data_IF_923437650769
#
_entry.id   IF_923437650769
#
_cell.length_a   1.000
_cell.length_b   1.000
_cell.length_c   1.000
_cell.angle_alpha   90.00
_cell.angle_beta   90.00
_cell.angle_gamma   90.00
#
_symmetry.space_group_name_H-M   'P 1'
#
loop_
_entity.id
_entity.type
_entity.pdbx_description
1 polymer ?
#
# COMPACT_ATOMS: atom_id res chain seq x y z
N UNK A 1 2.96 35.75 1.34
CA UNK A 1 2.22 36.56 0.73
C UNK A 1 2.39 37.77 0.75
N UNK A 2 2.00 38.57 -0.29
CA UNK A 2 2.66 40.30 -0.38
C UNK A 2 1.75 41.46 0.53
N UNK A 3 2.39 42.06 0.82
CA UNK A 3 1.28 43.06 1.87
C UNK A 3 2.39 44.21 1.44
N UNK A 4 1.60 45.01 0.73
CA UNK A 4 1.53 46.41 0.20
C UNK A 4 0.98 47.59 1.34
N UNK A 5 2.37 48.17 1.75
CA UNK A 5 2.13 49.00 2.91
C UNK A 5 2.25 50.42 2.38
N UNK A 6 1.52 51.86 1.90
CA UNK A 6 1.94 52.66 2.09
C UNK A 6 2.55 53.53 3.05
N UNK A 7 3.89 54.06 2.31
CA UNK A 7 4.99 54.88 3.67
C UNK A 7 5.31 56.03 2.97
N UNK A 8 4.71 57.02 3.41
CA UNK A 8 4.39 58.65 2.73
C UNK A 8 3.66 58.60 1.43
N UNK A 9 4.73 58.97 0.51
CA UNK A 9 4.18 59.03 -1.60
C UNK A 9 5.00 57.56 -1.95
N UNK A 10 5.62 56.64 -1.22
CA UNK A 10 6.12 55.33 -1.48
C UNK A 10 5.07 54.10 -1.04
N UNK A 11 4.76 52.95 -1.94
CA UNK A 11 4.28 52.00 -1.85
C UNK A 11 5.67 50.97 -1.61
N UNK A 12 5.26 50.80 -0.27
CA UNK A 12 6.22 49.45 0.46
C UNK A 12 5.87 48.06 0.15
N UNK A 13 6.58 47.32 -0.91
CA UNK A 13 6.00 45.61 -0.50
C UNK A 13 7.06 45.14 0.13
N UNK A 14 6.10 44.02 1.24
CA UNK A 14 6.74 43.27 2.20
C UNK A 14 6.24 41.97 1.96
N UNK A 15 7.25 41.06 1.89
CA UNK A 15 6.70 40.01 1.50
C UNK A 15 6.92 38.85 2.89
N UNK A 16 5.88 38.45 3.53
CA UNK A 16 5.33 37.81 4.85
C UNK A 16 5.36 36.65 4.26
N UNK A 17 6.27 35.60 5.49
CA UNK A 17 6.08 34.38 4.92
C UNK A 17 5.40 33.85 6.02
N UNK A 18 4.37 33.28 5.73
CA UNK A 18 2.96 32.78 6.05
C UNK A 18 2.89 31.22 6.27
N UNK A 19 3.96 30.97 5.80
CA UNK A 19 4.18 29.71 6.51
C UNK A 19 4.52 29.07 7.77
N UNK A 20 5.23 30.08 8.65
CA UNK A 20 5.79 29.78 10.03
C UNK A 20 4.88 29.81 11.10
N UNK A 21 3.92 30.95 10.50
CA UNK A 21 2.34 30.68 11.62
C UNK A 21 1.63 29.58 10.85
N UNK A 22 1.45 29.49 10.09
CA UNK A 22 0.59 28.05 9.68
C UNK A 22 1.03 26.52 10.20
N UNK A 23 2.74 26.51 10.32
CA UNK A 23 2.79 25.16 10.73
C UNK A 23 2.71 25.31 12.35
N UNK A 24 2.63 26.91 13.34
CA UNK A 24 2.62 27.03 14.37
C UNK A 24 0.98 26.69 14.66
N UNK A 25 0.21 26.98 13.94
CA UNK A 25 -1.34 26.43 14.16
C UNK A 25 -1.79 25.37 14.40
N UNK A 26 -0.62 24.12 13.00
CA UNK A 26 -0.72 23.03 13.10
C UNK A 26 0.19 22.32 14.35
N UNK A 27 1.10 22.51 14.99
CA UNK A 27 1.48 22.20 16.20
C UNK A 27 0.95 21.97 17.24
N UNK A 28 -0.25 23.18 17.57
CA UNK A 28 -1.47 23.62 18.43
C UNK A 28 -2.63 22.28 18.20
N UNK A 29 -3.23 21.86 16.45
CA UNK A 29 -4.17 21.36 16.14
C UNK A 29 -4.82 22.27 15.42
N UNK A 30 -5.12 23.37 15.37
CA UNK A 30 -5.79 24.28 15.12
C UNK A 30 -5.94 24.24 13.82
N UNK A 31 -6.58 23.74 13.46
CA UNK A 31 -6.47 23.67 11.84
C UNK A 31 -7.67 24.26 11.05
N UNK A 32 -8.48 24.68 11.38
CA UNK A 32 -9.11 25.79 10.78
C UNK A 32 -8.07 26.97 10.35
N UNK A 33 -7.57 27.59 11.52
CA UNK A 33 -6.91 28.76 11.22
C UNK A 33 -6.12 28.22 10.52
N UNK A 34 -5.06 27.62 10.43
CA UNK A 34 -3.98 26.89 9.57
C UNK A 34 -3.88 27.04 8.40
N UNK A 35 -5.52 26.56 7.91
CA UNK A 35 -6.43 26.81 6.85
C UNK A 35 -6.41 27.95 5.86
N UNK A 36 -7.41 28.47 7.40
CA UNK A 36 -7.16 30.21 6.76
C UNK A 36 -5.81 30.76 6.10
N UNK A 37 -4.72 30.50 7.22
CA UNK A 37 -3.64 31.35 6.98
C UNK A 37 -2.82 30.72 5.52
N UNK A 38 -3.35 29.44 5.55
CA UNK A 38 -2.87 28.75 3.65
C UNK A 38 -3.85 29.22 2.82
N UNK A 39 -4.78 29.31 3.33
CA UNK A 39 -5.44 30.02 2.10
C UNK A 39 -5.27 31.76 1.60
N UNK A 40 -4.85 32.47 2.45
CA UNK A 40 -3.86 34.00 2.04
C UNK A 40 -2.26 33.89 1.37
N UNK A 41 -1.84 32.69 1.25
CA UNK A 41 -0.92 32.33 0.50
C UNK A 41 0.45 32.05 0.94
N UNK A 42 0.41 30.86 0.98
CA UNK A 42 1.87 29.91 1.20
C UNK A 42 2.07 28.88 0.17
N UNK A 43 3.46 28.16 -0.22
CA UNK A 43 3.86 27.59 -0.87
C UNK A 43 3.19 26.12 -1.34
N UNK A 44 3.23 25.52 -2.29
CA UNK A 44 2.34 24.19 -2.33
C UNK A 44 2.91 23.39 -1.33
N UNK A 45 4.31 23.03 -1.17
CA UNK A 45 4.73 21.95 -0.14
C UNK A 45 4.15 21.76 1.17
N UNK A 46 3.79 23.55 1.76
CA UNK A 46 3.01 23.61 2.96
C UNK A 46 1.72 23.53 2.69
N UNK A 47 1.28 23.61 1.88
CA UNK A 47 -0.03 23.03 1.75
C UNK A 47 -0.42 21.60 2.04
N UNK A 48 1.17 20.94 0.78
CA UNK A 48 0.61 19.52 1.18
C UNK A 48 1.12 19.02 2.62
N UNK A 49 1.62 19.38 3.53
CA UNK A 49 2.03 19.57 4.66
C UNK A 49 0.86 19.58 5.65
N UNK A 50 0.32 20.56 5.42
CA UNK A 50 -1.23 20.96 6.01
C UNK A 50 -2.29 20.01 6.09
N UNK A 51 -2.62 19.02 4.25
CA UNK A 51 -3.25 18.35 4.43
C UNK A 51 -3.10 17.17 4.43
N UNK A 52 -1.46 16.63 4.40
CA UNK A 52 -1.17 15.37 5.53
C UNK A 52 -1.10 14.95 7.30
N UNK A 53 -1.02 16.78 7.75
CA UNK A 53 -1.22 16.62 9.17
C UNK A 53 -2.78 16.69 9.30
N UNK A 54 -3.53 17.27 8.41
CA UNK A 54 -4.86 17.22 8.89
C UNK A 54 -5.30 15.64 8.86
N UNK A 55 -4.97 15.21 7.69
CA UNK A 55 -5.39 13.44 7.32
C UNK A 55 -4.98 12.76 8.70
N UNK A 56 -3.36 13.20 9.10
CA UNK A 56 -3.14 12.38 10.55
C UNK A 56 -3.68 12.56 11.66
N UNK A 57 -4.85 13.51 11.56
CA UNK A 57 -5.56 13.76 12.80
C UNK A 57 -7.12 13.48 12.64
N UNK A 58 -7.24 12.95 11.51
CA UNK A 58 -8.65 12.72 10.79
C UNK A 58 -9.26 14.13 11.24
N UNK A 59 -9.10 15.04 10.35
CA UNK A 59 -9.69 16.36 10.09
C UNK A 59 -9.60 16.78 8.76
N UNK A 60 -10.80 15.09 8.38
CA UNK A 60 -11.22 14.99 6.70
C UNK A 60 -11.59 16.21 6.01
N UNK A 61 -12.41 16.83 6.31
CA UNK A 61 -12.72 18.55 5.62
C UNK A 61 -11.97 19.12 5.23
N UNK A 62 -10.70 19.09 5.95
CA UNK A 62 -9.62 20.32 5.80
C UNK A 62 -8.60 19.58 5.01
N UNK A 63 -8.39 18.18 5.53
CA UNK A 63 -7.37 17.22 4.40
C UNK A 63 -7.81 17.16 2.52
N UNK A 64 -9.17 16.91 2.80
CA UNK A 64 -9.73 17.62 1.38
C UNK A 64 -9.66 18.50 0.62
N UNK A 65 -9.94 20.07 1.61
CA UNK A 65 -10.10 21.05 0.88
C UNK A 65 -8.59 21.80 0.41
N UNK A 66 -7.40 21.01 1.44
CA UNK A 66 -5.85 21.00 1.01
C UNK A 66 -5.56 20.05 -0.34
N UNK A 67 -6.10 19.14 -0.25
CA UNK A 67 -5.49 17.93 -1.67
C UNK A 67 -6.21 18.53 -2.86
N UNK A 68 -7.69 18.52 -2.98
CA UNK A 68 -8.32 19.42 -3.75
C UNK A 68 -8.34 20.87 -4.52
N UNK A 69 -7.52 21.55 -3.58
CA UNK A 69 -6.43 22.80 -3.96
C UNK A 69 -5.33 21.83 -4.97
N UNK A 70 -4.44 20.92 -4.32
CA UNK A 70 -3.48 20.55 -5.01
C UNK A 70 -3.69 19.79 -5.80
N UNK A 71 -4.78 19.69 -6.78
CA UNK A 71 -5.38 18.60 -7.36
C UNK A 71 -4.67 17.01 -7.22
N UNK A 72 -4.41 16.56 -5.85
CA UNK A 72 -4.11 15.07 -5.36
C UNK A 72 -5.08 14.18 -5.12
N UNK A 73 -5.47 13.85 -6.51
CA UNK A 73 -6.70 12.80 -6.53
C UNK A 73 -6.92 11.68 -5.84
N UNK A 74 -5.78 10.88 -5.50
CA UNK A 74 -5.52 9.79 -4.85
C UNK A 74 -5.56 10.01 -3.15
N UNK A 75 -5.04 10.96 -2.72
CA UNK A 75 -5.28 11.41 -1.49
C UNK A 75 -6.97 12.09 -1.40
N UNK A 76 -7.52 12.44 -2.23
CA UNK A 76 -9.06 13.12 -1.90
C UNK A 76 -9.72 11.90 -2.24
N UNK A 77 -9.38 10.54 -2.87
CA UNK A 77 -9.94 9.36 -2.71
C UNK A 77 -10.10 8.98 -1.46
N UNK A 78 -8.45 8.68 -0.96
CA UNK A 78 -8.53 8.21 0.13
C UNK A 78 -8.81 8.74 1.68
N UNK A 79 -9.19 9.92 1.55
CA UNK A 79 -9.99 10.42 2.27
C UNK A 79 -11.42 10.30 2.50
N UNK A 80 -12.21 10.51 1.37
CA UNK A 80 -13.35 9.67 0.73
C UNK A 80 -13.95 8.10 1.76
N UNK A 81 -12.62 7.23 1.19
CA UNK A 81 -13.12 6.36 1.50
C UNK A 81 -13.01 6.09 3.43
N UNK A 82 -11.98 6.52 4.03
CA UNK A 82 -11.42 7.00 5.29
C UNK A 82 -13.09 7.24 5.75
N UNK A 83 -13.46 8.86 5.47
CA UNK A 83 -15.23 9.35 5.72
C UNK A 83 -16.18 8.15 5.28
N UNK A 84 -16.18 7.68 4.30
CA UNK A 84 -17.04 6.49 4.64
C UNK A 84 -17.36 6.00 5.04
N UNK A 85 -15.52 4.82 5.48
CA UNK A 85 -15.68 3.85 6.51
C UNK A 85 -16.12 4.27 7.60
N UNK A 86 -15.63 5.79 8.65
CA UNK A 86 -15.74 6.16 9.72
C UNK A 86 -17.48 6.14 9.94
N UNK A 87 -18.24 6.94 8.80
CA UNK A 87 -19.46 7.05 9.00
C UNK A 87 -20.52 5.86 8.99
N UNK A 88 -20.23 4.61 8.28
CA UNK A 88 -20.71 3.44 8.47
C UNK A 88 -20.51 2.61 9.62
N UNK A 89 -19.28 3.05 10.76
CA UNK A 89 -18.77 2.82 11.63
C UNK A 89 -18.38 0.93 11.31
N UNK A 90 -18.07 0.68 10.49
CA UNK A 90 -16.79 -0.37 9.52
C UNK A 90 -15.43 -0.31 10.59
N UNK A 91 -15.09 0.53 10.23
CA UNK A 91 -13.57 1.15 10.71
C UNK A 91 -13.85 2.50 12.03
N UNK A 92 -12.98 1.76 13.31
CA UNK A 92 -12.19 2.58 14.23
C UNK A 92 -11.59 3.39 13.92
N UNK A 93 -11.01 4.67 14.93
CA UNK A 93 -10.41 5.39 14.44
C UNK A 93 -8.58 5.21 13.92
N UNK A 94 -8.27 3.96 14.86
CA UNK A 94 -7.28 3.52 14.44
C UNK A 94 -7.43 2.94 12.95
N UNK A 95 -8.19 2.29 12.59
CA UNK A 95 -8.22 1.78 10.98
C UNK A 95 -8.29 2.89 10.24
N UNK A 96 -9.17 3.55 10.46
CA UNK A 96 -9.16 5.16 9.39
C UNK A 96 -7.20 5.52 9.47
N UNK A 97 -7.18 5.96 10.94
CA UNK A 97 -5.86 6.46 11.13
C UNK A 97 -4.39 5.29 10.34
N UNK A 98 -4.62 4.23 10.12
CA UNK A 98 -3.29 3.56 9.42
C UNK A 98 -3.62 3.32 8.19
N UNK A 99 -4.84 3.60 7.45
CA UNK A 99 -5.33 4.27 5.97
C UNK A 99 -4.63 5.20 5.77
N UNK A 100 -4.87 6.21 6.66
CA UNK A 100 -4.20 7.68 6.12
C UNK A 100 -2.27 7.23 6.29
N UNK A 101 -2.21 6.43 7.38
CA UNK A 101 -0.70 6.42 7.31
C UNK A 101 0.18 5.65 6.36
N UNK A 102 -0.42 4.73 6.33
CA UNK A 102 -0.03 4.36 4.68
C UNK A 102 -0.36 4.69 2.73
N UNK A 103 -1.14 5.83 3.20
CA UNK A 103 -1.50 6.98 1.78
C UNK A 103 0.10 7.71 2.13
N UNK A 104 0.79 7.88 3.02
CA UNK A 104 1.83 8.92 3.82
C UNK A 104 3.05 8.36 3.20
N UNK A 105 2.86 6.71 3.25
CA UNK A 105 4.20 5.81 3.03
C UNK A 105 4.88 5.08 4.56
N UNK A 106 3.89 5.49 5.24
CA UNK A 106 4.24 4.96 7.10
C UNK A 106 3.94 3.34 6.92
N UNK A 107 4.39 2.60 6.04
CA UNK A 107 3.58 1.04 6.20
C UNK A 107 4.04 0.64 7.36
N UNK A 108 4.77 0.84 8.21
CA UNK A 108 5.46 0.40 9.66
C UNK A 108 4.36 0.71 10.26
N UNK A 109 3.96 2.10 10.81
CA UNK A 109 3.15 2.66 11.59
C UNK A 109 1.88 1.97 10.97
N UNK A 110 1.16 1.73 9.96
CA UNK A 110 0.17 1.43 9.47
C UNK A 110 -0.16 0.08 9.66
N UNK A 111 0.74 -0.87 9.29
CA UNK A 111 0.70 -2.25 9.88
C UNK A 111 0.36 -2.37 11.17
N UNK A 112 1.06 -1.72 12.29
CA UNK A 112 0.71 -1.81 13.51
C UNK A 112 -0.57 -1.36 13.78
N UNK A 113 -1.54 -0.49 13.30
CA UNK A 113 -2.61 0.00 13.77
C UNK A 113 -3.71 -0.68 13.28
N UNK A 114 -3.25 -1.21 11.68
CA UNK A 114 -4.37 -2.43 11.75
C UNK A 114 -4.22 -3.51 12.41
N UNK A 115 -3.53 -4.04 12.80
CA UNK A 115 -3.23 -5.14 13.85
C UNK A 115 -4.22 -4.64 15.26
N UNK A 116 -3.94 -2.97 15.70
CA UNK A 116 -4.33 -3.32 16.43
C UNK A 116 -6.15 -2.48 16.54
N UNK A 117 -6.39 -2.24 15.61
CA UNK A 117 -7.61 -2.92 15.18
C UNK A 117 -8.21 -3.78 14.75
N UNK A 118 -7.72 -5.08 14.86
CA UNK A 118 -7.96 -6.04 14.87
C UNK A 118 -8.20 -6.45 13.20
N UNK A 119 -7.44 -5.59 12.07
CA UNK A 119 -7.61 -5.44 10.48
C UNK A 119 -6.38 -6.01 10.04
N UNK A 120 -5.85 -7.21 10.63
CA UNK A 120 -4.40 -7.50 9.87
C UNK A 120 -4.36 -7.84 9.07
N UNK A 121 -5.23 -8.72 7.97
CA UNK A 121 -5.62 -8.78 6.86
C UNK A 121 -5.43 -7.36 5.67
N UNK A 122 -5.72 -6.54 6.11
CA UNK A 122 -5.48 -5.32 5.68
C UNK A 122 -3.80 -5.02 5.35
N UNK A 123 -2.78 -5.07 6.30
CA UNK A 123 -1.51 -5.03 6.97
C UNK A 123 -1.06 -5.93 5.78
N UNK A 124 -1.24 -7.06 5.99
CA UNK A 124 -0.76 -8.36 4.80
C UNK A 124 -1.25 -8.00 3.44
N UNK A 125 -2.38 -7.54 3.11
CA UNK A 125 -2.40 -7.04 1.50
C UNK A 125 -1.29 -5.84 1.01
N UNK A 126 -1.87 -4.71 1.68
CA UNK A 126 -0.84 -3.57 1.73
C UNK A 126 0.50 -4.38 1.75
N UNK A 127 1.31 -4.89 2.38
CA UNK A 127 2.58 -5.10 1.91
C UNK A 127 2.99 -6.22 0.92
N UNK A 128 1.94 -7.00 0.83
CA UNK A 128 1.89 -7.87 -0.55
C UNK A 128 1.94 -7.15 -1.66
N UNK A 129 0.94 -6.29 -2.29
CA UNK A 129 0.81 -5.33 -3.12
C UNK A 129 2.11 -5.11 -3.52
N UNK A 130 2.55 -4.61 -2.41
CA UNK A 130 4.16 -3.53 -2.12
C UNK A 130 4.71 -4.60 -2.61
N UNK A 131 4.55 -5.94 -3.29
CA UNK A 131 5.76 -6.74 -3.08
C UNK A 131 7.27 -7.03 -1.93
N UNK A 132 6.35 -6.57 -0.25
CA UNK A 132 6.99 -6.53 0.54
C UNK A 132 6.96 -8.21 1.58
N UNK A 133 6.62 -9.39 0.75
CA UNK A 133 6.51 -10.33 1.09
C UNK A 133 6.53 -11.22 2.86
N UNK A 134 8.36 -10.96 2.77
CA UNK A 134 8.42 -11.43 4.07
C UNK A 134 7.76 -10.63 5.10
N UNK A 135 7.70 -9.10 5.02
CA UNK A 135 6.59 -8.27 6.00
C UNK A 135 5.09 -8.65 5.92
N UNK A 136 4.99 -9.26 4.84
CA UNK A 136 3.50 -9.25 4.98
C UNK A 136 2.88 -11.06 5.57
N UNK A 137 4.11 -12.00 5.23
CA UNK A 137 3.76 -13.02 6.19
C UNK A 137 4.13 -12.76 7.70
N UNK A 138 4.51 -11.93 7.99
CA UNK A 138 4.59 -11.40 9.66
C UNK A 138 2.93 -11.51 10.15
N UNK A 139 2.00 -10.96 8.77
CA UNK A 139 0.52 -10.35 9.14
C UNK A 139 -0.20 -11.75 9.05
N UNK A 140 0.14 -12.96 8.79
CA UNK A 140 -0.56 -14.34 8.63
C UNK A 140 -0.93 -15.01 9.98
N UNK A 141 -2.12 -14.82 10.30
CA UNK A 141 -2.49 -15.34 11.65
C UNK A 141 -2.00 -16.80 11.45
N UNK A 142 -1.54 -17.47 13.08
CA UNK A 142 -1.20 -18.82 13.08
C UNK A 142 -2.26 -20.01 12.77
N UNK A 143 -2.05 -20.60 11.41
CA UNK A 143 -2.72 -21.55 11.29
C UNK A 143 -3.65 -21.63 9.85
N UNK A 144 -3.83 -20.03 9.68
CA UNK A 144 -3.95 -19.58 8.15
C UNK A 144 -3.51 -19.97 7.35
N UNK A 145 -4.06 -21.22 6.52
CA UNK A 145 -3.34 -21.70 5.55
C UNK A 145 -3.48 -21.24 4.09
N UNK A 146 -4.92 -20.76 4.19
CA UNK A 146 -5.06 -19.88 2.77
C UNK A 146 -4.28 -18.64 2.27
N UNK A 147 -4.05 -17.75 3.71
CA UNK A 147 -4.05 -16.63 3.27
C UNK A 147 -2.35 -16.61 2.96
N UNK A 148 -1.52 -17.93 3.35
CA UNK A 148 -0.19 -18.86 3.15
C UNK A 148 -0.47 -19.09 1.56
N UNK A 149 -1.10 -19.56 1.34
CA UNK A 149 -0.81 -20.10 0.21
C UNK A 149 -1.21 -18.76 -1.09
N UNK A 150 -2.10 -17.96 -0.75
CA UNK A 150 -2.39 -16.91 -1.82
C UNK A 150 -1.27 -15.44 -1.81
N UNK A 151 -0.47 -16.00 -0.72
CA UNK A 151 0.88 -14.70 -0.40
C UNK A 151 2.09 -15.82 -1.05
N UNK A 152 1.99 -17.05 -0.99
CA UNK A 152 3.03 -18.01 -1.38
C UNK A 152 2.72 -17.44 -3.42
N UNK A 153 1.65 -17.58 -3.84
CA UNK A 153 1.40 -17.58 -5.24
C UNK A 153 1.31 -16.24 -5.83
N UNK A 154 0.85 -15.06 -5.13
CA UNK A 154 1.39 -13.65 -5.23
C UNK A 154 3.00 -13.68 -5.39
N UNK A 155 3.58 -14.34 -4.72
CA UNK A 155 5.61 -14.31 -4.66
C UNK A 155 5.69 -14.57 -5.95
N UNK A 156 5.36 -16.18 -6.00
CA UNK A 156 5.64 -17.24 -7.15
C UNK A 156 5.36 -16.23 -8.83
N UNK A 157 4.14 -15.59 -8.96
CA UNK A 157 3.90 -14.67 -10.33
C UNK A 157 4.90 -13.46 -10.11
N UNK A 158 5.55 -12.65 -9.07
CA UNK A 158 6.52 -11.68 -9.40
C UNK A 158 7.66 -12.85 -9.42
N UNK A 159 7.91 -13.68 -9.08
CA UNK A 159 9.56 -13.63 -9.34
C UNK A 159 9.38 -14.88 -10.78
N UNK A 160 8.64 -15.25 -11.58
CA UNK A 160 8.60 -15.12 -12.88
C UNK A 160 7.97 -14.33 -13.44
N UNK A 161 8.18 -12.82 -13.06
CA UNK A 161 8.05 -11.94 -13.86
C UNK A 161 9.48 -11.37 -13.90
N UNK A 162 10.44 -11.77 -12.81
CA UNK A 162 11.28 -10.85 -12.76
C UNK A 162 12.77 -12.20 -13.50
N UNK A 163 11.54 -12.76 -14.37
CA UNK A 163 13.39 -13.73 -14.81
C UNK A 163 13.81 -15.19 -14.34
N UNK A 164 13.06 -15.28 -13.32
CA UNK A 164 13.39 -16.26 -11.99
C UNK A 164 12.23 -17.38 -11.93
N UNK A 165 12.55 -18.33 -13.18
CA UNK A 165 11.59 -19.24 -12.90
C UNK A 165 11.39 -20.25 -12.73
N UNK A 166 12.64 -20.64 -11.86
CA UNK A 166 12.80 -21.83 -10.81
C UNK A 166 12.15 -21.51 -9.73
N UNK A 167 12.98 -20.09 -9.18
CA UNK A 167 11.77 -19.95 -7.77
C UNK A 167 10.40 -19.81 -7.83
N UNK A 168 10.08 -18.79 -9.35
CA UNK A 168 8.40 -18.88 -9.00
C UNK A 168 7.71 -20.76 -9.31
N UNK A 169 8.60 -21.26 -9.84
CA UNK A 169 8.14 -23.31 -10.19
C UNK A 169 8.06 -23.93 -8.43
N UNK A 170 9.45 -23.56 -7.81
CA UNK A 170 9.20 -24.03 -6.02
C UNK A 170 8.19 -23.58 -5.74
N UNK A 171 8.00 -22.16 -5.81
CA UNK A 171 7.05 -21.16 -4.81
C UNK A 171 5.94 -21.68 -4.98
N UNK A 172 5.20 -21.86 -6.57
CA UNK A 172 3.84 -22.49 -6.99
C UNK A 172 3.49 -23.93 -5.98
N UNK A 173 4.89 -24.89 -6.43
CA UNK A 173 4.50 -26.08 -5.37
C UNK A 173 4.51 -25.95 -4.04
N UNK A 174 5.12 -25.15 -3.89
CA UNK A 174 4.77 -24.81 -1.98
C UNK A 174 3.19 -24.30 -1.85
N UNK A 175 3.04 -23.41 -2.83
CA UNK A 175 1.53 -23.12 -2.50
C UNK A 175 0.48 -24.22 -3.27
N UNK A 176 0.89 -25.23 -3.48
CA UNK A 176 0.25 -26.39 -3.88
C UNK A 176 -0.84 -26.24 -5.77
N UNK A 177 -0.17 -25.54 -5.84
CA UNK A 177 -0.46 -25.21 -7.77
C UNK A 177 0.58 -25.61 -8.61
N UNK A 178 0.08 -27.17 -8.29
CA UNK A 178 1.22 -28.04 -8.98
C UNK A 178 1.22 -27.93 -10.53
N UNK A 179 -0.08 -27.62 -10.82
CA UNK A 179 -0.08 -27.42 -12.30
C UNK A 179 1.00 -26.34 -13.10
N UNK A 180 0.77 -25.27 -12.58
CA UNK A 180 1.24 -24.48 -13.07
C UNK A 180 3.09 -24.33 -12.67
N UNK A 181 3.51 -25.14 -11.40
CA UNK A 181 4.57 -25.32 -11.59
C UNK A 181 5.23 -26.22 -12.60
N UNK A 182 4.55 -27.21 -12.82
CA UNK A 182 4.70 -27.81 -14.12
C UNK A 182 5.03 -27.82 -15.07
N UNK A 183 4.14 -27.14 -15.99
CA UNK A 183 4.06 -25.84 -17.27
C UNK A 183 5.44 -25.37 -16.94
N UNK A 184 5.89 -24.28 -16.05
CA UNK A 184 7.06 -23.60 -16.19
C UNK A 184 8.42 -24.65 -16.28
N UNK A 185 8.29 -25.61 -15.36
CA UNK A 185 9.67 -26.43 -14.91
C UNK A 185 9.23 -27.25 -16.55
N UNK A 186 8.58 -27.76 -16.86
CA UNK A 186 8.51 -28.51 -18.66
C UNK A 186 8.61 -27.59 -19.51
N UNK A 187 8.53 -25.86 -19.77
CA UNK A 187 9.13 -25.34 -20.58
C UNK A 187 10.25 -24.88 -20.72
N UNK A 188 10.92 -24.74 -19.78
CA UNK A 188 12.12 -25.06 -19.39
C UNK A 188 13.25 -25.51 -19.34
N UNK A 189 12.55 -26.89 -19.36
CA UNK A 189 12.85 -28.20 -19.79
C UNK A 189 13.82 -28.34 -18.83
N UNK A 190 13.98 -28.29 -17.30
CA UNK A 190 14.41 -29.29 -16.31
C UNK A 190 13.38 -30.57 -15.40
N UNK A 191 14.45 -31.73 -16.18
CA UNK A 191 13.57 -32.74 -16.46
C UNK A 191 14.13 -33.83 -14.56
N UNK A 192 15.00 -33.13 -14.03
CA UNK A 192 14.89 -33.32 -13.30
C UNK A 192 14.23 -33.12 -11.82
N UNK A 193 13.53 -31.95 -11.88
CA UNK A 193 12.86 -31.53 -11.00
C UNK A 193 11.27 -31.95 -11.59
N UNK A 194 11.30 -32.18 -13.01
CA UNK A 194 10.29 -32.71 -13.51
C UNK A 194 9.89 -34.37 -12.90
N UNK A 195 10.72 -35.20 -12.88
CA UNK A 195 10.72 -36.19 -11.85
C UNK A 195 11.10 -36.51 -10.51
N UNK A 196 11.67 -35.15 -10.11
CA UNK A 196 11.17 -35.08 -8.92
C UNK A 196 9.60 -34.87 -8.35
N UNK A 197 8.80 -33.67 -9.31
CA UNK A 197 7.71 -33.69 -8.78
C UNK A 197 6.93 -34.90 -8.86
N UNK A 198 6.89 -35.47 -10.07
CA UNK A 198 6.23 -36.70 -10.76
C UNK A 198 6.17 -37.62 -9.35
N UNK A 199 7.21 -38.01 -9.12
CA UNK A 199 7.21 -38.63 -8.35
C UNK A 199 6.57 -38.12 -6.38
N UNK A 200 6.66 -37.40 -6.56
CA UNK A 200 5.70 -36.38 -5.05
C UNK A 200 4.27 -36.59 -5.33
N UNK A 201 3.83 -36.34 -6.54
CA UNK A 201 2.23 -36.68 -7.31
C UNK A 201 1.33 -37.57 -6.86
N UNK A 202 0.58 -37.50 -5.85
CA UNK A 202 -0.61 -38.49 -5.83
C UNK A 202 -1.07 -39.35 -7.25
N UNK A 203 -1.18 -40.38 -7.23
CA UNK A 203 -1.56 -41.62 -8.37
C UNK A 203 -2.95 -40.55 -9.30
N UNK A 204 -3.36 -40.12 -8.32
CA UNK A 204 -5.23 -39.51 -8.61
C UNK A 204 -4.80 -38.57 -9.74
N UNK A 205 -3.89 -37.60 -9.64
CA UNK A 205 -3.44 -36.16 -10.64
C UNK A 205 -3.37 -36.98 -11.76
N UNK A 206 -3.65 -37.54 -12.12
CA UNK A 206 -3.44 -38.01 -13.99
C UNK A 206 -3.15 -36.80 -14.92
N UNK A 207 -3.97 -35.78 -15.21
CA UNK A 207 -3.41 -34.63 -15.95
C UNK A 207 -2.18 -33.95 -15.36
N UNK A 208 -1.52 -34.02 -14.36
CA UNK A 208 -0.49 -33.70 -14.06
C UNK A 208 0.59 -34.18 -14.16
N UNK A 209 0.27 -35.70 -14.21
CA UNK A 209 1.13 -36.87 -14.39
C UNK A 209 1.23 -36.79 -16.19
N UNK A 210 0.25 -36.87 -16.70
CA UNK A 210 0.39 -37.00 -17.82
C UNK A 210 0.55 -35.51 -18.75
N UNK A 211 0.64 -34.52 -18.16
CA UNK A 211 1.73 -33.43 -18.73
C UNK A 211 3.09 -33.49 -18.71
N UNK A 212 3.51 -34.21 -17.45
CA UNK A 212 4.88 -34.71 -17.14
C UNK A 212 5.32 -35.70 -18.73
N UNK A 213 4.41 -36.85 -18.65
CA UNK A 213 5.13 -37.76 -19.35
C UNK A 213 4.95 -37.32 -20.66
N UNK A 214 4.06 -36.60 -21.40
CA UNK A 214 4.38 -36.15 -23.09
C UNK A 214 5.63 -35.45 -22.53
N UNK A 215 6.00 -34.61 -22.16
CA UNK A 215 7.15 -33.70 -22.19
C UNK A 215 8.16 -34.54 -21.82
N UNK A 216 8.14 -35.67 -20.81
CA UNK A 216 9.71 -36.41 -21.08
C UNK A 216 9.75 -37.18 -22.26
N UNK A 217 8.60 -37.48 -23.08
CA UNK A 217 9.03 -38.31 -24.45
C UNK A 217 9.33 -37.56 -25.27
N UNK A 218 8.93 -36.09 -24.98
CA UNK A 218 9.48 -35.27 -26.34
C UNK A 218 11.01 -34.81 -26.50
N UNK A 219 11.83 -34.92 -24.95
CA UNK A 219 12.94 -34.67 -24.54
C UNK A 219 14.13 -35.91 -25.45
#
# INVERSE_FOLDING_TARGET
SKVYCINGTNIVRVEVPLSSTMYQYLEVGMFDEAYAIACLGVAENDWLALGISALDKLELEIAKAAFARLKKLRYIEIVSDIEEKLKSGEWGKEACMATAAAAMGRLRDAARLYQKAGLQQYALDMYSDLRMFDMAQEFIAAGNTQDRTVLLRKRAEWAKSLGEPRAAAEMFLAAGDVQRAINIIAEYGWIDMLIKVGRQLDKAERDSLSIIAKKLKQL
#
